data_IF_170572806863
#
_entry.id   IF_170572806863
#
_cell.length_a   1.000
_cell.length_b   1.000
_cell.length_c   1.000
_cell.angle_alpha   90.00
_cell.angle_beta   90.00
_cell.angle_gamma   90.00
#
_symmetry.space_group_name_H-M   'P 1'
#
loop_
_entity.id
_entity.type
_entity.pdbx_description
1 polymer ?
#
# COMPACT_ATOMS: atom_id res chain seq x y z
N UNK A 1 -40.79 36.60 25.10
CA UNK A 1 -40.46 35.68 24.84
C UNK A 1 -39.39 35.39 25.20
N UNK A 2 -38.71 34.85 26.20
CA UNK A 2 -37.47 34.27 25.96
C UNK A 2 -36.71 33.55 24.97
N UNK A 3 -35.33 33.65 24.44
CA UNK A 3 -34.72 33.18 23.48
C UNK A 3 -33.79 31.79 24.99
N UNK A 4 -33.61 31.11 24.49
CA UNK A 4 -32.97 29.68 25.16
C UNK A 4 -31.36 29.63 24.75
N UNK A 5 -30.33 29.78 25.45
CA UNK A 5 -29.24 30.03 25.20
C UNK A 5 -28.66 28.24 25.10
N UNK A 6 -28.01 27.48 24.21
CA UNK A 6 -27.43 26.60 24.55
C UNK A 6 -26.36 26.59 25.37
N UNK A 7 -26.02 25.41 26.50
CA UNK A 7 -25.44 25.46 27.41
C UNK A 7 -24.01 24.88 26.52
N UNK A 8 -22.72 25.56 26.81
CA UNK A 8 -21.18 25.24 26.77
C UNK A 8 -20.99 23.65 27.30
N UNK A 9 -20.77 22.70 27.02
CA UNK A 9 -19.46 21.73 27.50
C UNK A 9 -18.08 21.70 26.99
N UNK A 10 -17.10 21.79 27.56
CA UNK A 10 -15.72 21.97 27.14
C UNK A 10 -15.43 23.26 26.45
N UNK A 11 -15.10 24.14 27.09
CA UNK A 11 -14.40 25.80 26.67
C UNK A 11 -13.44 25.18 25.87
N UNK A 12 -13.58 25.75 24.84
CA UNK A 12 -12.77 26.10 23.59
C UNK A 12 -13.68 27.24 23.06
N UNK A 13 -13.01 28.46 22.83
CA UNK A 13 -13.17 29.86 21.95
C UNK A 13 -13.85 29.68 20.42
N UNK A 14 -15.02 29.47 20.45
CA UNK A 14 -15.14 29.61 18.98
C UNK A 14 -14.85 30.43 18.22
N UNK A 15 -13.40 30.47 17.46
CA UNK A 15 -13.29 31.26 16.62
C UNK A 15 -14.57 31.98 15.70
N UNK A 16 -14.84 33.29 15.81
CA UNK A 16 -16.17 33.52 14.55
C UNK A 16 -15.72 33.44 13.55
N UNK A 17 -14.66 32.62 13.00
CA UNK A 17 -14.54 32.95 11.40
C UNK A 17 -16.15 32.00 9.99
N UNK A 18 -16.25 33.25 9.99
CA UNK A 18 -17.70 33.27 9.24
C UNK A 18 -18.16 32.17 8.51
N UNK A 19 -19.45 31.80 8.44
CA UNK A 19 -19.87 31.02 7.68
C UNK A 19 -20.00 31.34 6.03
N UNK A 20 -20.02 32.53 5.99
CA UNK A 20 -19.92 33.17 4.89
C UNK A 20 -18.58 32.54 4.13
N UNK A 21 -17.68 32.34 3.79
CA UNK A 21 -16.51 31.41 3.29
C UNK A 21 -16.84 30.27 2.85
N UNK A 22 -18.23 29.40 3.83
CA UNK A 22 -18.24 27.83 2.95
C UNK A 22 -19.50 28.02 1.71
N UNK A 23 -20.33 29.16 1.45
CA UNK A 23 -20.65 28.93 0.09
C UNK A 23 -20.62 30.34 -0.88
N UNK A 24 -19.31 30.60 -0.81
CA UNK A 24 -18.55 31.30 -2.14
C UNK A 24 -19.20 30.51 -3.19
N UNK A 25 -19.26 31.23 -4.44
CA UNK A 25 -19.56 30.58 -5.82
C UNK A 25 -17.86 29.35 -5.79
N UNK A 26 -16.41 30.08 -5.35
CA UNK A 26 -15.65 29.13 -5.52
C UNK A 26 -15.35 27.75 -4.33
N UNK A 27 -16.19 28.46 -3.21
CA UNK A 27 -16.30 26.78 -2.41
C UNK A 27 -17.24 26.14 -2.85
N UNK A 28 -18.27 26.10 -3.48
CA UNK A 28 -19.56 25.71 -4.22
C UNK A 28 -18.94 24.25 -5.41
N UNK A 29 -17.95 25.06 -6.10
CA UNK A 29 -17.28 24.75 -7.78
C UNK A 29 -16.27 23.78 -6.85
N UNK A 30 -15.37 23.97 -5.95
CA UNK A 30 -14.33 23.12 -5.66
C UNK A 30 -15.20 21.69 -4.93
N UNK A 31 -16.39 21.95 -3.84
CA UNK A 31 -17.13 20.87 -3.70
C UNK A 31 -17.85 19.90 -4.59
N UNK A 32 -18.19 20.35 -5.76
CA UNK A 32 -18.92 19.82 -6.95
C UNK A 32 -17.35 19.10 -7.94
N UNK A 33 -16.64 19.83 -7.94
CA UNK A 33 -15.30 19.49 -8.19
C UNK A 33 -14.85 18.05 -7.50
N UNK A 34 -14.64 17.96 -6.60
CA UNK A 34 -14.27 17.25 -5.39
C UNK A 34 -15.21 15.61 -5.74
N UNK A 35 -16.33 15.97 -5.75
CA UNK A 35 -17.84 15.20 -5.69
C UNK A 35 -17.54 14.24 -7.35
N UNK A 36 -17.24 15.19 -8.32
CA UNK A 36 -16.34 14.45 -9.50
C UNK A 36 -15.12 13.65 -9.63
N UNK A 37 -14.43 13.96 -8.97
CA UNK A 37 -13.10 13.64 -8.96
C UNK A 37 -13.49 12.00 -8.14
N UNK A 38 -14.09 12.19 -6.77
CA UNK A 38 -14.22 10.86 -6.44
C UNK A 38 -14.90 9.43 -6.69
N UNK A 39 -16.31 9.89 -7.64
CA UNK A 39 -17.25 9.61 -8.68
C UNK A 39 -16.34 8.96 -9.77
N UNK A 40 -15.19 9.50 -9.93
CA UNK A 40 -14.29 8.85 -11.66
C UNK A 40 -13.33 8.23 -10.84
N UNK A 41 -12.59 8.49 -9.82
CA UNK A 41 -11.25 7.63 -9.35
C UNK A 41 -12.08 6.22 -8.49
N UNK A 42 -12.88 6.24 -7.81
CA UNK A 42 -13.81 5.04 -7.68
C UNK A 42 -14.83 4.41 -8.79
N UNK A 43 -15.50 4.90 -9.39
CA UNK A 43 -16.01 4.29 -10.73
C UNK A 43 -15.12 3.80 -11.82
N UNK A 44 -14.14 4.38 -11.98
CA UNK A 44 -13.07 3.72 -12.73
C UNK A 44 -11.76 2.38 -11.86
N UNK A 45 -12.24 2.67 -11.12
CA UNK A 45 -11.44 1.47 -9.86
C UNK A 45 -10.13 1.99 -10.05
N UNK A 46 -9.81 2.85 -9.94
CA UNK A 46 -8.55 3.78 -9.78
C UNK A 46 -8.12 3.58 -8.24
N UNK A 47 -9.25 4.03 -7.48
CA UNK A 47 -9.07 3.61 -5.65
C UNK A 47 -10.23 3.08 -5.35
N UNK A 48 -9.50 1.57 -4.58
CA UNK A 48 -10.20 0.40 -4.04
C UNK A 48 -10.88 0.62 -2.70
N UNK A 49 -10.21 1.73 -1.89
CA UNK A 49 -10.42 1.60 -0.21
C UNK A 49 -11.51 2.90 -0.02
N UNK A 50 -12.73 2.19 0.34
CA UNK A 50 -13.27 3.52 1.32
C UNK A 50 -12.93 4.39 2.03
N UNK A 51 -11.45 4.41 2.38
CA UNK A 51 -11.27 4.66 3.55
C UNK A 51 -10.42 5.98 3.19
N UNK A 52 -10.25 6.32 1.77
CA UNK A 52 -9.64 7.50 0.85
C UNK A 52 -9.81 8.82 1.20
N UNK A 53 -8.96 9.73 1.59
CA UNK A 53 -9.84 11.52 1.24
C UNK A 53 -9.20 11.88 0.78
N UNK A 54 -9.72 12.91 -0.23
CA UNK A 54 -9.54 13.97 -1.31
C UNK A 54 -9.72 14.84 -0.48
N UNK A 55 -8.38 16.11 -0.35
CA UNK A 55 -8.39 16.98 0.00
C UNK A 55 -8.30 18.57 -1.18
N UNK A 56 -9.11 19.81 -0.99
CA UNK A 56 -8.67 20.47 -2.35
C UNK A 56 -8.93 21.59 -1.17
N UNK A 57 -7.65 22.56 -1.56
CA UNK A 57 -7.77 24.03 -1.12
C UNK A 57 -8.74 24.95 -2.46
N UNK A 58 -9.59 25.20 -1.56
CA UNK A 58 -10.53 26.31 -2.10
C UNK A 58 -9.45 27.54 -2.52
N UNK A 59 -9.41 27.87 -3.50
CA UNK A 59 -8.60 28.64 -4.09
C UNK A 59 -9.93 30.30 -4.70
N UNK A 60 -9.99 31.26 -3.52
CA UNK A 60 -11.07 32.21 -4.20
C UNK A 60 -9.70 33.77 -3.94
N UNK A 61 -10.24 34.08 -4.81
CA UNK A 61 -9.41 35.77 -5.05
C UNK A 61 -9.87 36.79 -4.43
N UNK A 62 -10.69 36.52 -3.85
CA UNK A 62 -11.71 37.78 -2.93
C UNK A 62 -11.41 37.36 -1.48
N UNK A 63 -10.65 35.95 -1.19
CA UNK A 63 -10.21 35.92 0.26
C UNK A 63 -8.77 36.23 0.51
N UNK A 64 -8.61 37.01 1.54
CA UNK A 64 -6.35 36.57 1.85
C UNK A 64 -6.31 35.47 2.06
N UNK A 65 -4.94 35.07 1.89
CA UNK A 65 -4.48 33.45 2.07
C UNK A 65 -4.62 33.11 2.95
N UNK A 66 -4.67 33.68 4.15
CA UNK A 66 -4.77 33.37 5.37
C UNK A 66 -6.14 32.57 5.87
N UNK A 67 -7.05 32.74 5.28
CA UNK A 67 -8.32 32.44 5.07
C UNK A 67 -8.45 31.92 4.58
N UNK A 68 -8.35 30.73 3.77
CA UNK A 68 -8.79 30.33 2.43
C UNK A 68 -8.93 28.87 3.23
N UNK A 69 -10.03 28.27 2.87
CA UNK A 69 -10.61 26.84 3.24
C UNK A 69 -9.93 26.12 2.34
N UNK A 70 -10.71 24.34 3.42
CA UNK A 70 -10.06 23.32 2.35
C UNK A 70 -11.14 22.24 2.38
N UNK A 71 -11.64 22.14 1.13
CA UNK A 71 -12.99 20.82 1.17
C UNK A 71 -12.04 19.57 1.11
N UNK A 72 -12.82 19.25 2.45
CA UNK A 72 -12.49 17.47 2.90
C UNK A 72 -13.79 16.72 2.53
N UNK A 73 -12.98 15.72 1.65
CA UNK A 73 -14.30 13.81 1.33
C UNK A 73 -14.03 13.34 2.75
N UNK A 74 -15.05 13.26 3.55
CA UNK A 74 -15.30 12.50 4.88
C UNK A 74 -14.94 10.76 4.48
N UNK A 75 -14.41 9.73 5.27
CA UNK A 75 -14.47 8.82 5.44
C UNK A 75 -15.55 7.97 5.79
N UNK A 76 -16.76 8.50 5.89
CA UNK A 76 -18.06 7.97 5.97
C UNK A 76 -19.19 8.01 5.18
N UNK A 77 -18.71 8.47 3.74
CA UNK A 77 -19.28 9.05 2.71
C UNK A 77 -18.69 7.76 1.57
N UNK A 78 -20.19 6.50 1.25
CA UNK A 78 -19.78 6.30 -0.47
C UNK A 78 -18.92 6.99 -1.62
N UNK A 79 -17.44 7.02 -1.67
CA UNK A 79 -17.39 8.27 -2.34
C UNK A 79 -17.31 7.93 -3.86
N UNK A 80 -17.94 6.55 -4.45
CA UNK A 80 -18.78 6.80 -5.96
C UNK A 80 -20.12 7.39 -6.19
N UNK A 81 -20.87 7.58 -4.84
CA UNK A 81 -21.87 8.49 -4.55
C UNK A 81 -21.86 9.79 -4.13
N UNK A 82 -20.60 10.32 -4.00
CA UNK A 82 -20.58 11.37 -3.17
C UNK A 82 -21.04 12.76 -3.87
N UNK A 83 -21.94 13.42 -2.96
CA UNK A 83 -22.51 14.96 -3.43
C UNK A 83 -21.42 15.98 -3.23
N UNK A 84 -21.81 17.22 -3.46
CA UNK A 84 -21.12 18.38 -3.56
C UNK A 84 -21.23 18.24 -1.85
N UNK A 85 -22.58 18.12 -1.16
CA UNK A 85 -23.06 18.20 -0.10
C UNK A 85 -22.15 17.53 1.51
N UNK A 86 -22.05 16.71 0.66
CA UNK A 86 -20.95 15.27 1.40
C UNK A 86 -19.78 16.01 2.14
N UNK A 87 -19.27 17.21 1.58
CA UNK A 87 -18.19 17.64 1.95
C UNK A 87 -17.78 17.96 3.33
N UNK A 88 -16.97 18.09 3.76
CA UNK A 88 -15.94 18.67 4.87
C UNK A 88 -15.64 19.94 4.98
N UNK A 89 -15.83 21.23 5.59
CA UNK A 89 -15.19 22.29 4.74
C UNK A 89 -14.52 22.58 6.60
N UNK A 90 -13.47 22.85 6.17
CA UNK A 90 -12.07 23.30 7.12
C UNK A 90 -11.50 24.66 6.86
N UNK A 91 -11.05 25.27 8.07
CA UNK A 91 -10.26 26.39 8.28
C UNK A 91 -9.09 26.29 7.88
N UNK A 92 -8.00 27.29 6.85
CA UNK A 92 -6.89 27.11 6.95
C UNK A 92 -6.30 26.87 8.10
N UNK A 93 -6.41 26.46 9.22
CA UNK A 93 -5.70 26.01 10.94
C UNK A 93 -6.40 25.34 10.89
N UNK A 94 -6.95 24.29 9.92
CA UNK A 94 -7.83 22.59 10.27
C UNK A 94 -8.94 22.62 11.78
N UNK A 95 -9.46 23.95 11.81
CA UNK A 95 -10.68 23.90 12.52
C UNK A 95 -11.74 23.55 11.50
N UNK A 96 -12.86 22.66 12.02
CA UNK A 96 -13.93 22.38 11.11
C UNK A 96 -14.91 23.72 10.98
N UNK A 97 -15.06 24.29 9.92
CA UNK A 97 -16.06 25.64 9.20
C UNK A 97 -17.42 25.01 8.81
N UNK A 98 -17.37 23.82 8.47
CA UNK A 98 -18.85 23.13 8.06
C UNK A 98 -18.79 21.59 8.10
N UNK A 99 -19.64 20.37 8.47
CA UNK A 99 -20.30 19.44 8.61
C UNK A 99 -21.13 18.98 8.02
N UNK A 100 -21.00 17.96 6.96
CA UNK A 100 -22.42 17.42 6.50
C UNK A 100 -23.00 16.69 7.73
N UNK A 101 -24.34 17.24 7.58
CA UNK A 101 -25.44 16.45 8.48
C UNK A 101 -25.33 14.86 8.12
N UNK A 102 -25.63 13.65 9.12
CA UNK A 102 -25.69 12.74 8.83
C UNK A 102 -27.03 11.93 7.74
N UNK A 103 -26.63 11.15 6.79
CA UNK A 103 -27.57 10.57 5.95
C UNK A 103 -28.21 9.99 6.85
N UNK A 104 -29.43 9.64 6.42
CA UNK A 104 -30.25 8.37 6.83
C UNK A 104 -30.01 7.15 6.56
N UNK A 105 -29.74 5.92 6.87
CA UNK A 105 -29.57 4.96 6.02
C UNK A 105 -30.13 4.68 5.20
N UNK A 106 -30.04 3.79 4.15
CA UNK A 106 -30.47 3.67 2.50
C UNK A 106 -30.86 2.40 3.19
N UNK A 107 -32.61 2.25 3.35
CA UNK A 107 -33.24 0.95 3.37
C UNK A 107 -32.76 0.18 1.86
N UNK A 108 -31.58 -0.23 1.63
CA UNK A 108 -31.30 -2.00 1.08
C UNK A 108 -29.84 -2.22 2.00
N UNK A 109 -29.92 -3.32 2.77
CA UNK A 109 -29.09 -4.07 3.26
C UNK A 109 -28.17 -4.56 2.53
N UNK A 110 -27.21 -3.88 2.39
CA UNK A 110 -25.34 -4.89 2.25
C UNK A 110 -25.93 -6.36 1.85
N UNK A 111 -25.52 -6.98 1.41
CA UNK A 111 -25.46 -8.74 1.43
C UNK A 111 -24.73 -9.07 2.63
N UNK A 112 -25.16 -8.93 4.31
CA UNK A 112 -24.60 -9.41 4.91
C UNK A 112 -25.27 -10.88 5.12
N UNK A 113 -24.13 -11.84 4.62
CA UNK A 113 -23.85 -12.88 5.88
C UNK A 113 -22.99 -12.68 6.51
N UNK A 114 -23.13 -12.83 7.48
CA UNK A 114 -22.30 -13.04 8.56
C UNK A 114 -21.49 -11.51 9.32
N UNK A 115 -22.65 -11.54 10.59
CA UNK A 115 -22.20 -10.37 11.41
C UNK A 115 -22.97 -10.13 12.65
N UNK A 116 -23.46 -10.93 13.59
CA UNK A 116 -24.55 -10.43 14.30
C UNK A 116 -23.57 -9.39 15.67
N UNK A 117 -24.51 -8.88 16.24
CA UNK A 117 -24.14 -7.46 16.87
C UNK A 117 -23.73 -7.46 17.73
N UNK A 118 -22.28 -6.65 18.05
CA UNK A 118 -21.93 -5.86 19.42
C UNK A 118 -22.16 -4.26 19.85
N UNK A 119 -23.06 -4.03 20.80
CA UNK A 119 -22.67 -2.85 20.92
C UNK A 119 -23.97 -1.60 20.74
N UNK A 120 -25.37 -2.37 21.70
CA UNK A 120 -26.14 -1.69 22.23
C UNK A 120 -26.19 -1.60 23.73
N UNK A 121 -25.25 -0.42 24.48
CA UNK A 121 -25.49 0.01 25.64
C UNK A 121 -26.49 0.85 25.42
N UNK A 122 -27.91 0.14 26.21
CA UNK A 122 -28.60 1.00 27.00
C UNK A 122 -28.52 1.11 28.75
N UNK A 123 -28.55 2.51 29.45
CA UNK A 123 -28.33 2.82 30.46
C UNK A 123 -30.07 2.27 31.39
N UNK A 124 -29.27 1.88 33.00
CA UNK A 124 -29.96 1.74 33.85
C UNK A 124 -30.77 0.44 34.28
N UNK A 125 -30.54 0.30 35.48
CA UNK A 125 -31.26 -1.12 36.36
C UNK A 125 -30.28 -2.15 36.32
N UNK A 126 -30.58 -2.31 38.19
CA UNK A 126 -29.97 -2.98 39.01
C UNK A 126 -30.61 -4.25 38.85
N UNK A 127 -29.86 -5.63 39.54
CA UNK A 127 -30.54 -6.63 40.47
C UNK A 127 -29.16 -7.34 40.70
N UNK A 128 -29.49 -8.15 42.38
CA UNK A 128 -28.55 -8.95 42.93
C UNK A 128 -27.69 -10.40 42.31
N UNK A 129 -26.87 -10.91 42.39
CA UNK A 129 -26.93 -11.88 43.13
C UNK A 129 -26.28 -13.60 42.26
N UNK A 130 -25.94 -14.29 42.69
CA UNK A 130 -25.21 -15.57 43.24
C UNK A 130 -24.06 -16.00 42.70
N UNK A 131 -23.63 -16.73 43.82
CA UNK A 131 -22.54 -17.19 44.36
C UNK A 131 -22.32 -18.23 43.73
N UNK A 132 -21.09 -18.58 43.03
CA UNK A 132 -20.59 -20.33 42.90
C UNK A 132 -19.09 -20.62 43.11
N UNK A 133 -18.49 -21.10 44.03
CA UNK A 133 -16.84 -21.13 44.44
C UNK A 133 -16.70 -22.73 43.39
N UNK A 134 -15.19 -23.01 43.70
CA UNK A 134 -14.72 -24.39 42.99
C UNK A 134 -13.31 -24.11 41.94
N UNK A 135 -12.38 -24.06 42.16
CA UNK A 135 -11.53 -24.54 43.21
C UNK A 135 -10.12 -24.92 42.31
N UNK A 136 -8.91 -24.54 43.25
CA UNK A 136 -7.48 -24.68 42.75
C UNK A 136 -6.72 -26.03 42.73
N UNK A 137 -6.49 -26.44 42.17
CA UNK A 137 -5.18 -27.67 41.73
C UNK A 137 -4.56 -27.42 41.09
N UNK A 138 -3.02 -27.68 41.15
CA UNK A 138 -1.90 -27.37 40.78
C UNK A 138 -1.25 -28.93 40.10
N UNK A 139 -0.62 -28.45 39.46
CA UNK A 139 0.74 -29.69 38.48
C UNK A 139 0.41 -30.69 37.45
N UNK A 140 1.03 -29.80 36.36
CA UNK A 140 2.09 -31.14 35.53
C UNK A 140 2.35 -29.63 34.35
N UNK A 141 3.40 -29.93 34.27
CA UNK A 141 4.25 -29.44 33.23
C UNK A 141 4.38 -29.88 31.74
N UNK A 142 3.46 -29.47 31.08
CA UNK A 142 3.46 -30.16 29.72
C UNK A 142 3.76 -28.75 28.61
N UNK A 143 4.78 -28.61 28.06
CA UNK A 143 5.07 -27.48 27.09
C UNK A 143 3.97 -27.09 26.68
N UNK A 144 3.50 -26.02 26.70
CA UNK A 144 2.44 -25.31 25.67
C UNK A 144 2.66 -24.51 24.49
N UNK A 145 2.36 -25.29 23.52
CA UNK A 145 2.10 -24.81 22.22
C UNK A 145 0.95 -25.00 21.92
N UNK A 146 0.16 -24.62 22.82
CA UNK A 146 -1.69 -24.69 22.31
C UNK A 146 -1.92 -23.02 22.66
N UNK A 147 -2.56 -22.76 21.85
CA UNK A 147 -3.45 -21.68 21.38
C UNK A 147 -2.57 -19.93 21.74
N UNK A 148 -1.71 -19.80 20.04
CA UNK A 148 -1.47 -18.48 19.92
C UNK A 148 -2.62 -18.28 18.25
N UNK A 149 -3.23 -17.30 19.11
CA UNK A 149 -4.29 -17.38 17.77
C UNK A 149 -3.67 -17.55 16.41
N UNK A 150 -3.82 -17.79 15.59
CA UNK A 150 -3.65 -17.71 13.69
C UNK A 150 -3.55 -16.66 13.32
N UNK A 151 -2.57 -15.95 12.66
CA UNK A 151 -2.50 -14.51 12.03
C UNK A 151 -3.78 -14.09 10.87
N UNK A 152 -3.88 -13.04 11.31
CA UNK A 152 -5.57 -12.98 10.60
C UNK A 152 -4.85 -12.49 8.93
N UNK A 153 -3.67 -12.08 9.27
CA UNK A 153 -2.91 -11.54 7.76
C UNK A 153 -1.13 -12.17 7.93
N UNK A 154 -1.10 -12.70 6.31
CA UNK A 154 0.33 -13.13 6.26
C UNK A 154 0.66 -11.94 4.97
N UNK A 155 1.62 -11.37 5.72
CA UNK A 155 2.83 -10.43 4.58
C UNK A 155 4.36 -11.35 4.29
N UNK A 156 4.41 -11.29 3.35
CA UNK A 156 5.23 -12.05 2.42
C UNK A 156 6.78 -11.11 1.65
N UNK A 157 7.78 -11.18 1.93
CA UNK A 157 8.62 -10.73 1.24
C UNK A 157 8.73 -11.62 0.02
N UNK A 158 9.20 -11.25 -0.78
CA UNK A 158 10.18 -11.88 -2.36
C UNK A 158 11.66 -12.42 -2.07
N UNK A 159 12.25 -11.96 -2.78
CA UNK A 159 13.71 -12.28 -2.83
C UNK A 159 14.15 -13.37 -1.22
N UNK A 160 14.52 -14.25 -1.55
CA UNK A 160 14.75 -15.10 0.05
C UNK A 160 14.58 -15.67 0.55
N UNK A 161 12.74 -15.30 -0.33
CA UNK A 161 12.24 -16.01 0.87
C UNK A 161 10.81 -16.53 0.26
N UNK A 162 9.98 -15.96 -0.97
CA UNK A 162 9.09 -17.34 -1.93
C UNK A 162 9.78 -17.05 -3.23
N UNK A 163 10.95 -16.34 -3.63
CA UNK A 163 11.61 -16.63 -4.87
C UNK A 163 13.22 -16.74 -4.07
N UNK A 164 14.02 -17.56 -5.41
CA UNK A 164 15.25 -17.42 -4.92
C UNK A 164 15.87 -16.16 -4.96
N UNK A 165 17.25 -15.53 -4.36
CA UNK A 165 17.54 -14.42 -4.46
C UNK A 165 18.34 -14.07 -6.07
N UNK A 166 18.79 -15.48 -6.67
CA UNK A 166 19.42 -15.40 -8.09
C UNK A 166 18.79 -15.34 -9.35
N UNK A 167 16.89 -15.02 -8.87
CA UNK A 167 15.73 -15.44 -10.15
C UNK A 167 15.82 -13.92 -9.89
N UNK A 168 16.06 -12.91 -9.10
CA UNK A 168 16.00 -11.48 -9.53
C UNK A 168 17.55 -10.83 -10.18
N UNK A 169 18.39 -11.30 -8.77
CA UNK A 169 19.57 -10.89 -9.92
C UNK A 169 20.64 -11.63 -10.76
N UNK A 170 19.74 -12.63 -11.10
CA UNK A 170 20.89 -13.23 -12.40
C UNK A 170 20.11 -13.42 -13.48
N UNK A 171 18.28 -13.18 -13.62
CA UNK A 171 17.68 -13.22 -14.63
C UNK A 171 16.66 -11.87 -14.70
N UNK A 172 16.03 -11.37 -13.81
CA UNK A 172 15.12 -10.54 -13.64
C UNK A 172 16.25 -8.54 -14.79
N UNK A 173 17.05 -8.77 -13.61
CA UNK A 173 18.10 -7.90 -13.90
C UNK A 173 18.78 -7.78 -15.09
N UNK A 174 19.56 -8.50 -15.60
CA UNK A 174 20.16 -8.89 -17.06
C UNK A 174 19.05 -9.10 -17.81
N UNK A 175 17.81 -9.47 -17.88
CA UNK A 175 16.76 -9.17 -19.20
C UNK A 175 16.41 -8.35 -19.07
N UNK A 176 15.87 -7.02 -18.28
CA UNK A 176 15.64 -5.99 -18.42
C UNK A 176 16.82 -5.03 -19.01
N UNK A 177 18.33 -5.66 -18.79
CA UNK A 177 19.82 -4.76 -19.30
C UNK A 177 19.44 -5.51 -21.09
N UNK A 178 19.59 -6.72 -21.15
CA UNK A 178 19.84 -7.24 -22.85
C UNK A 178 18.46 -6.71 -23.24
N UNK A 179 17.04 -6.29 -22.79
CA UNK A 179 16.04 -6.50 -23.83
C UNK A 179 15.66 -4.59 -23.66
N UNK A 180 16.01 -3.65 -23.14
CA UNK A 180 15.89 -2.66 -22.94
C UNK A 180 15.67 -1.94 -25.16
N UNK A 181 16.65 -2.14 -25.31
CA UNK A 181 16.64 -1.87 -26.78
C UNK A 181 15.27 -2.40 -27.60
N UNK A 182 15.03 -3.48 -27.50
CA UNK A 182 14.14 -4.37 -28.09
C UNK A 182 13.01 -3.62 -27.50
N UNK A 183 12.66 -3.35 -26.74
CA UNK A 183 11.34 -2.93 -25.98
C UNK A 183 10.95 -1.98 -26.36
N UNK A 184 11.85 -0.82 -26.31
CA UNK A 184 12.00 0.68 -26.80
C UNK A 184 12.06 0.51 -28.20
N UNK A 185 12.27 -0.28 -29.15
CA UNK A 185 11.96 -0.67 -30.40
C UNK A 185 10.42 -0.84 -30.90
N UNK A 186 9.99 -1.75 -30.18
CA UNK A 186 8.48 -2.25 -30.32
C UNK A 186 7.61 -1.83 -30.07
N UNK A 187 7.98 -0.78 -29.00
CA UNK A 187 6.64 0.33 -28.36
C UNK A 187 6.77 1.76 -27.97
N UNK A 188 7.99 2.42 -28.92
CA UNK A 188 8.32 3.67 -28.85
C UNK A 188 7.39 4.50 -28.89
N UNK A 189 5.85 4.20 -30.04
CA UNK A 189 4.83 4.76 -30.40
C UNK A 189 3.86 5.05 -29.46
N UNK A 190 4.05 4.02 -28.28
CA UNK A 190 3.30 3.90 -27.15
C UNK A 190 3.01 4.92 -26.68
N UNK A 191 1.83 5.82 -26.10
CA UNK A 191 1.93 6.48 -24.76
C UNK A 191 2.86 6.47 -23.99
N UNK A 192 2.48 4.95 -23.03
CA UNK A 192 3.77 4.01 -22.05
C UNK A 192 4.79 4.51 -22.07
N UNK A 193 5.66 3.98 -23.02
CA UNK A 193 6.66 4.19 -23.66
C UNK A 193 7.38 6.05 -23.76
N UNK A 194 6.32 6.61 -24.44
CA UNK A 194 6.86 8.01 -24.29
C UNK A 194 6.82 8.47 -22.91
N UNK A 195 5.92 7.66 -22.29
CA UNK A 195 6.28 8.34 -20.39
C UNK A 195 7.64 7.91 -19.68
N UNK A 196 7.90 6.79 -20.32
CA UNK A 196 9.40 6.19 -20.03
C UNK A 196 10.24 7.04 -19.98
N UNK A 197 10.27 6.87 -21.36
CA UNK A 197 11.32 8.17 -22.15
C UNK A 197 11.49 9.81 -21.42
N UNK A 198 10.20 10.34 -21.55
CA UNK A 198 9.87 10.77 -20.60
C UNK A 198 10.81 11.31 -19.54
N UNK A 199 10.45 9.96 -18.65
CA UNK A 199 10.83 10.41 -17.81
C UNK A 199 12.39 10.12 -17.12
N UNK A 200 12.51 9.29 -18.06
CA UNK A 200 14.12 8.87 -18.37
C UNK A 200 15.08 10.01 -18.49
N UNK A 201 14.82 10.76 -19.85
CA UNK A 201 15.19 11.90 -20.21
C UNK A 201 15.61 13.10 -19.04
N UNK A 202 14.35 13.44 -18.27
CA UNK A 202 14.38 13.91 -17.56
C UNK A 202 15.63 13.82 -16.04
N UNK A 203 15.87 12.57 -15.58
CA UNK A 203 16.81 11.98 -15.00
C UNK A 203 18.03 11.90 -15.72
N UNK A 204 18.23 11.90 -16.70
CA UNK A 204 19.60 11.71 -17.44
C UNK A 204 20.19 13.36 -17.36
N UNK A 205 19.47 14.00 -17.55
CA UNK A 205 19.52 15.85 -17.76
C UNK A 205 20.20 15.95 -16.27
N UNK A 206 19.44 15.35 -15.37
CA UNK A 206 19.94 16.23 -13.79
C UNK A 206 21.15 14.86 -13.46
N UNK A 207 21.09 13.96 -14.51
CA UNK A 207 22.67 13.21 -14.20
C UNK A 207 23.66 13.76 -14.47
N UNK A 208 23.83 14.06 -15.72
CA UNK A 208 24.80 15.13 -16.23
C UNK A 208 25.04 16.36 -15.55
N UNK A 209 23.77 17.32 -15.30
CA UNK A 209 24.24 18.09 -14.51
C UNK A 209 25.19 18.23 -12.98
N UNK A 210 24.95 17.13 -12.71
CA UNK A 210 25.76 16.35 -11.04
C UNK A 210 26.81 15.89 -11.48
N UNK A 211 27.10 15.47 -12.91
CA UNK A 211 28.73 14.75 -13.09
C UNK A 211 28.34 13.09 -13.09
N UNK A 212 27.38 12.67 -12.94
CA UNK A 212 27.63 11.65 -13.20
C UNK A 212 27.98 10.32 -14.27
N UNK A 213 29.33 9.68 -13.69
CA UNK A 213 29.81 8.84 -14.84
C UNK A 213 28.88 8.06 -15.93
N UNK A 214 28.98 7.64 -16.94
CA UNK A 214 28.86 6.83 -17.98
C UNK A 214 27.21 7.69 -18.20
N UNK A 215 26.95 8.73 -18.12
CA UNK A 215 25.43 9.84 -18.49
C UNK A 215 25.84 10.05 -19.80
N UNK A 216 25.10 9.59 -20.52
CA UNK A 216 24.71 10.26 -21.74
C UNK A 216 23.67 11.13 -22.26
N UNK A 217 24.11 12.46 -23.42
CA UNK A 217 22.68 12.90 -23.36
C UNK A 217 21.81 12.52 -24.15
N UNK A 218 20.43 12.58 -24.19
CA UNK A 218 19.68 12.06 -25.18
C UNK A 218 19.44 13.08 -26.43
N UNK A 219 19.48 12.53 -27.46
CA UNK A 219 19.12 13.04 -28.42
C UNK A 219 17.31 14.13 -28.20
N UNK A 220 17.25 15.00 -29.03
CA UNK A 220 15.48 15.90 -29.30
C UNK A 220 14.92 14.46 -29.94
N UNK A 221 13.90 14.81 -29.83
CA UNK A 221 12.67 13.62 -30.96
C UNK A 221 12.88 14.15 -32.12
N UNK A 222 13.05 15.17 -32.63
CA UNK A 222 13.43 15.43 -33.75
C UNK A 222 15.08 14.77 -34.64
N UNK A 223 15.67 14.08 -33.43
CA UNK A 223 17.28 13.58 -34.33
C UNK A 223 16.74 12.21 -35.01
N UNK A 224 15.70 11.96 -34.61
CA UNK A 224 15.28 9.87 -35.41
C UNK A 224 15.22 9.38 -33.70
N UNK A 225 14.13 8.10 -34.08
CA UNK A 225 14.15 7.11 -33.18
C UNK A 225 15.50 6.39 -32.64
N UNK A 226 15.73 5.88 -33.70
CA UNK A 226 16.98 5.03 -33.19
C UNK A 226 18.00 5.68 -32.98
N UNK A 227 19.05 7.17 -32.61
CA UNK A 227 19.39 7.68 -31.94
C UNK A 227 19.16 8.20 -30.51
N UNK A 228 17.59 8.16 -30.55
CA UNK A 228 17.11 8.43 -29.01
C UNK A 228 17.24 7.12 -27.79
N UNK A 229 16.34 6.18 -28.93
CA UNK A 229 17.11 4.49 -28.23
C UNK A 229 18.17 4.04 -27.85
N UNK A 230 19.00 4.32 -28.65
CA UNK A 230 20.76 4.25 -28.80
C UNK A 230 21.13 4.89 -27.42
N UNK A 231 20.69 6.53 -27.16
CA UNK A 231 21.49 6.83 -25.75
C UNK A 231 20.24 6.59 -24.50
N UNK A 232 19.40 6.01 -25.31
CA UNK A 232 18.64 5.32 -23.56
C UNK A 232 19.19 4.19 -23.06
N UNK A 233 19.47 3.18 -24.37
CA UNK A 233 19.64 2.04 -23.83
C UNK A 233 21.21 2.27 -23.26
N UNK A 234 22.48 3.10 -23.81
CA UNK A 234 23.41 3.18 -23.11
C UNK A 234 23.40 3.58 -21.53
N UNK A 235 22.00 4.53 -21.17
CA UNK A 235 21.94 4.92 -19.88
C UNK A 235 20.91 4.24 -19.39
N UNK A 236 20.53 3.29 -19.36
CA UNK A 236 19.80 2.31 -18.68
C UNK A 236 21.14 1.08 -18.33
N UNK A 237 21.32 0.71 -19.17
CA UNK A 237 22.77 -0.24 -18.92
C UNK A 237 23.56 0.55 -18.19
N UNK A 238 23.89 1.70 -18.05
CA UNK A 238 24.71 2.03 -16.76
C UNK A 238 24.29 2.69 -15.70
N UNK A 239 23.25 2.86 -16.05
CA UNK A 239 21.80 2.80 -14.54
C UNK A 239 21.70 1.76 -14.10
N UNK A 240 21.75 0.55 -14.57
CA UNK A 240 21.94 -0.95 -14.18
C UNK A 240 23.41 -1.48 -13.74
N UNK A 241 23.77 -1.23 -14.23
CA UNK A 241 25.52 -1.51 -13.87
C UNK A 241 25.63 -1.13 -12.54
N UNK A 242 25.47 0.00 -12.69
CA UNK A 242 26.16 1.29 -11.06
C UNK A 242 24.71 0.30 -9.74
N UNK A 243 23.51 -0.03 -9.91
CA UNK A 243 22.73 -0.65 -9.27
C UNK A 243 22.18 0.72 -8.48
N UNK A 244 21.78 1.50 -9.55
CA UNK A 244 21.28 2.95 -8.97
C UNK A 244 19.74 2.56 -8.86
N UNK A 245 18.96 2.85 -7.90
CA UNK A 245 17.94 3.22 -7.37
C UNK A 245 16.83 4.29 -7.56
N UNK A 246 16.45 4.44 -9.25
CA UNK A 246 16.06 5.57 -10.41
C UNK A 246 14.67 5.40 -10.25
N UNK A 247 13.31 6.15 -9.70
CA UNK A 247 12.36 6.02 -10.07
C UNK A 247 11.77 5.43 -11.55
N UNK A 248 12.72 6.32 -12.30
CA UNK A 248 12.40 6.92 -13.84
C UNK A 248 12.44 4.94 -14.51
N UNK A 249 14.05 4.58 -13.67
CA UNK A 249 14.19 3.03 -14.35
C UNK A 249 13.67 1.70 -13.49
N UNK A 250 13.05 2.30 -12.90
CA UNK A 250 12.26 1.26 -12.25
C UNK A 250 10.85 0.97 -12.53
N UNK A 251 10.12 2.11 -13.71
CA UNK A 251 9.08 1.81 -14.23
C UNK A 251 9.25 1.16 -15.63
N UNK A 252 10.66 1.99 -15.79
CA UNK A 252 10.65 1.38 -17.59
C UNK A 252 11.07 -0.62 -17.07
N UNK A 253 11.51 -0.62 -16.27
CA UNK A 253 12.19 -2.15 -15.99
C UNK A 253 10.65 -2.95 -15.89
N UNK A 254 10.15 -2.36 -15.06
CA UNK A 254 8.32 -2.96 -14.85
C UNK A 254 8.05 -3.51 -16.14
N UNK A 255 7.94 -2.55 -17.29
CA UNK A 255 7.39 -2.29 -18.78
C UNK A 255 7.62 -3.45 -19.63
N UNK A 256 9.36 -3.75 -19.28
CA UNK A 256 10.37 -4.32 -19.97
C UNK A 256 10.02 -6.06 -19.78
N UNK A 257 9.52 -6.12 -18.40
CA UNK A 257 9.24 -7.27 -17.83
C UNK A 257 7.96 -7.48 -18.16
N UNK A 258 6.97 -6.95 -17.92
CA UNK A 258 5.96 -7.06 -18.80
C UNK A 258 5.71 -7.82 -20.28
N UNK A 259 6.82 -7.06 -20.89
CA UNK A 259 7.04 -7.82 -22.00
C UNK A 259 7.07 -9.03 -22.18
N UNK A 260 8.60 -9.24 -21.38
CA UNK A 260 9.45 -10.60 -21.05
C UNK A 260 8.02 -11.98 -20.75
N UNK A 261 7.23 -11.74 -19.51
CA UNK A 261 6.09 -12.35 -18.97
C UNK A 261 4.87 -12.60 -19.97
N UNK A 262 4.60 -12.03 -21.26
CA UNK A 262 3.99 -11.58 -22.02
C UNK A 262 4.27 -12.56 -23.45
N UNK A 263 5.40 -12.22 -23.90
CA UNK A 263 5.95 -12.73 -24.62
C UNK A 263 6.36 -14.40 -24.66
N UNK A 264 5.91 -15.19 -23.05
CA UNK A 264 6.76 -16.32 -22.81
C UNK A 264 8.48 -16.10 -22.70
N UNK A 265 9.18 -15.11 -22.70
CA UNK A 265 10.31 -15.24 -22.51
C UNK A 265 10.72 -15.34 -20.97
N UNK A 266 10.02 -14.83 -20.49
CA UNK A 266 10.29 -14.88 -18.58
C UNK A 266 8.72 -15.89 -18.01
N UNK A 267 9.07 -16.14 -16.94
CA UNK A 267 8.79 -17.06 -16.16
C UNK A 267 8.93 -17.03 -14.54
N UNK A 268 7.99 -16.48 -13.82
CA UNK A 268 8.00 -16.46 -12.27
C UNK A 268 8.42 -17.76 -11.60
N UNK A 269 9.69 -17.66 -11.06
CA UNK A 269 10.18 -18.82 -10.08
C UNK A 269 9.85 -18.54 -8.54
N UNK A 270 9.16 -19.32 -7.95
CA UNK A 270 8.75 -19.71 -6.56
C UNK A 270 9.10 -20.62 -6.22
N UNK A 271 9.60 -21.00 -4.98
CA UNK A 271 10.17 -21.85 -4.63
C UNK A 271 8.43 -23.23 -3.89
N UNK A 272 9.31 -24.31 -4.47
CA UNK A 272 8.17 -25.80 -3.99
C UNK A 272 7.49 -25.65 -3.36
N UNK A 273 7.77 -25.39 -2.02
CA UNK A 273 6.21 -25.08 -0.85
C UNK A 273 5.60 -24.04 -0.62
N UNK A 274 5.67 -23.01 -1.39
CA UNK A 274 5.00 -21.65 -1.04
C UNK A 274 3.75 -22.07 -2.11
N UNK A 275 3.73 -22.66 -3.12
CA UNK A 275 2.26 -22.80 -3.69
C UNK A 275 1.10 -23.82 -2.88
N UNK A 276 1.46 -24.43 -2.35
CA UNK A 276 1.11 -25.66 -1.08
C UNK A 276 0.75 -24.60 -0.05
N UNK A 277 1.63 -23.96 0.59
CA UNK A 277 1.50 -23.15 2.06
C UNK A 277 0.26 -21.87 1.66
N UNK A 278 0.60 -20.78 0.36
CA UNK A 278 -0.69 -20.05 0.04
C UNK A 278 -1.83 -20.80 0.03
N UNK A 279 -2.10 -22.12 -0.96
CA UNK A 279 -3.20 -22.29 -0.81
C UNK A 279 -4.08 -22.99 0.06
N UNK A 280 -3.27 -23.17 1.41
CA UNK A 280 -3.67 -23.84 2.64
C UNK A 280 -4.03 -22.66 3.59
N UNK A 281 -2.68 -21.87 3.49
CA UNK A 281 -3.52 -20.06 4.26
C UNK A 281 -4.77 -19.72 3.73
N UNK A 282 -5.39 -19.65 2.37
CA UNK A 282 -6.36 -18.81 1.66
C UNK A 282 -7.62 -19.96 2.46
N UNK A 283 -7.37 -21.03 2.31
CA UNK A 283 -8.48 -22.04 2.46
C UNK A 283 -8.31 -21.95 4.03
N UNK A 284 -7.81 -21.57 4.62
CA UNK A 284 -8.35 -20.85 6.50
C UNK A 284 -8.68 -19.89 6.76
N UNK A 285 -8.89 -19.10 5.50
CA UNK A 285 -9.03 -17.49 5.51
C UNK A 285 -8.48 -16.23 5.69
N UNK A 286 -7.08 -16.61 5.94
CA UNK A 286 -6.00 -16.08 5.78
C UNK A 286 -5.60 -15.15 4.62
N UNK A 287 -5.33 -13.74 4.87
CA UNK A 287 -5.50 -12.68 3.92
C UNK A 287 -3.68 -12.53 3.63
N UNK A 288 -3.29 -13.37 2.74
CA UNK A 288 -2.01 -13.28 1.92
C UNK A 288 -1.48 -11.71 1.56
N UNK A 289 -0.52 -11.01 1.70
CA UNK A 289 0.46 -10.11 1.36
C UNK A 289 1.35 -9.88 1.07
N UNK A 290 1.86 -9.64 -0.11
CA UNK A 290 3.46 -8.97 -0.59
C UNK A 290 3.91 -7.55 -0.08
N UNK A 291 4.96 -7.80 0.38
CA UNK A 291 6.07 -6.64 0.54
C UNK A 291 7.16 -6.81 0.30
N UNK A 292 7.62 -6.30 -0.87
CA UNK A 292 8.85 -5.75 -1.34
C UNK A 292 9.05 -4.41 -2.67
N UNK A 293 10.53 -4.72 -2.48
CA UNK A 293 11.42 -3.61 -2.86
C UNK A 293 11.27 -3.41 -4.61
N UNK A 294 10.47 -4.49 -4.80
CA UNK A 294 9.99 -4.13 -6.20
C UNK A 294 8.80 -3.53 -6.80
N UNK A 295 8.24 -3.09 -7.50
CA UNK A 295 7.35 -2.23 -7.85
C UNK A 295 6.38 -3.12 -7.98
N UNK A 296 4.79 -2.52 -7.41
CA UNK A 296 3.67 -3.38 -7.24
C UNK A 296 3.61 -4.32 -9.11
N UNK A 297 3.88 -3.41 -9.79
CA UNK A 297 3.60 -4.25 -11.26
C UNK A 297 4.73 -5.38 -11.35
N UNK A 298 6.00 -5.26 -10.97
CA UNK A 298 6.38 -6.67 -11.11
C UNK A 298 6.18 -7.38 -10.12
N UNK A 299 5.93 -6.99 -8.94
CA UNK A 299 5.30 -8.48 -7.88
C UNK A 299 3.92 -9.27 -8.96
N UNK A 300 2.95 -8.48 -9.39
CA UNK A 300 1.76 -8.79 -10.19
C UNK A 300 1.87 -9.85 -11.37
N UNK A 301 3.14 -9.37 -11.78
CA UNK A 301 4.59 -10.14 -12.77
C UNK A 301 4.70 -11.76 -12.62
N UNK A 302 5.81 -11.27 -11.54
CA UNK A 302 5.93 -12.94 -10.69
C UNK A 302 5.28 -13.26 -10.52
N UNK A 303 3.81 -13.43 -9.79
CA UNK A 303 3.16 -13.97 -9.34
C UNK A 303 2.62 -14.54 -9.85
N UNK A 304 1.92 -13.49 -11.23
CA UNK A 304 1.09 -13.98 -12.12
C UNK A 304 0.69 -15.28 -13.27
N UNK A 305 2.42 -15.37 -13.37
CA UNK A 305 3.08 -16.83 -14.30
C UNK A 305 3.96 -17.13 -13.72
N UNK A 306 3.77 -17.85 -12.85
CA UNK A 306 5.19 -18.76 -12.19
C UNK A 306 4.97 -20.38 -12.57
N UNK A 307 6.43 -21.16 -12.29
CA UNK A 307 6.59 -22.88 -12.91
C UNK A 307 5.59 -23.86 -11.91
N UNK A 308 4.32 -22.41 -11.16
CA UNK A 308 3.21 -23.13 -10.85
C UNK A 308 1.99 -22.80 -11.63
N UNK A 309 2.03 -21.79 -12.45
CA UNK A 309 0.58 -21.26 -12.99
C UNK A 309 0.19 -19.63 -12.14
N UNK A 310 -0.60 -19.36 -12.62
CA UNK A 310 -0.98 -18.01 -11.44
C UNK A 310 -1.30 -18.16 -10.19
N UNK A 311 -0.69 -17.37 -9.51
CA UNK A 311 -0.55 -17.60 -7.37
C UNK A 311 -1.35 -16.56 -7.09
N UNK A 312 -1.39 -15.59 -8.14
CA UNK A 312 -2.48 -13.99 -7.42
C UNK A 312 -3.49 -14.40 -7.19
N UNK A 313 -4.27 -15.72 -7.51
CA UNK A 313 -5.94 -16.40 -6.98
C UNK A 313 -5.50 -16.38 -5.87
N UNK A 314 -4.30 -16.26 -4.69
CA UNK A 314 -3.98 -16.72 -3.46
C UNK A 314 -3.96 -15.21 -2.83
N UNK A 315 -3.01 -14.71 -3.19
CA UNK A 315 -3.02 -13.09 -2.60
C UNK A 315 -4.04 -12.04 -2.62
N UNK A 316 -3.89 -11.42 -1.77
CA UNK A 316 -5.21 -10.38 -1.46
C UNK A 316 -4.22 -8.90 -1.60
N UNK A 317 -3.26 -8.46 -2.11
CA UNK A 317 -2.91 -7.56 -2.36
C UNK A 317 -1.55 -7.10 -2.07
N UNK A 318 -0.63 -6.01 -2.63
CA UNK A 318 0.79 -5.67 -2.85
C UNK A 318 1.22 -4.76 -2.45
N UNK A 319 2.23 -4.49 -1.51
CA UNK A 319 2.94 -3.59 -0.89
C UNK A 319 4.42 -3.35 -1.91
N UNK A 320 4.74 -1.94 -2.11
CA UNK A 320 5.98 -1.42 -1.94
C UNK A 320 6.33 -0.45 -1.45
N UNK A 321 7.68 0.21 -2.11
CA UNK A 321 8.63 0.95 -1.05
C UNK A 321 7.81 2.21 -1.13
N UNK A 322 6.38 2.42 -1.83
CA UNK A 322 5.76 3.60 -1.47
C UNK A 322 4.90 3.55 -0.19
N UNK A 323 4.50 2.77 0.67
CA UNK A 323 4.42 2.68 2.12
C UNK A 323 5.27 2.71 2.82
N UNK A 324 6.71 3.15 2.59
CA UNK A 324 8.20 2.91 3.25
C UNK A 324 9.61 2.22 2.84
N UNK A 325 10.14 2.51 3.34
CA UNK A 325 11.46 1.64 3.44
C UNK A 325 11.55 -0.01 3.91
N UNK A 326 11.82 -0.88 3.57
CA UNK A 326 11.32 -2.25 4.19
C UNK A 326 12.45 -2.03 5.57
N UNK A 327 13.25 -1.33 5.85
CA UNK A 327 14.15 -1.41 7.17
C UNK A 327 13.41 -0.35 8.12
N UNK A 328 12.36 0.13 7.92
CA UNK A 328 11.84 1.56 8.75
C UNK A 328 10.72 0.71 9.36
N UNK A 329 10.59 1.06 10.69
CA UNK A 329 9.53 0.88 11.44
C UNK A 329 8.03 1.12 10.65
N UNK A 330 8.09 2.24 10.46
CA UNK A 330 7.07 3.55 10.25
C UNK A 330 5.84 2.56 9.19
N UNK A 331 6.67 1.85 8.04
CA UNK A 331 6.44 1.08 6.79
C UNK A 331 5.15 -0.34 7.19
N UNK A 332 5.91 -0.56 8.68
CA UNK A 332 5.16 -1.85 9.01
C UNK A 332 3.98 -0.87 9.99
N UNK A 333 4.55 0.12 10.26
CA UNK A 333 2.51 0.84 11.06
C UNK A 333 2.13 1.04 9.53
N UNK A 334 2.47 1.60 8.93
CA UNK A 334 1.22 2.04 8.08
C UNK A 334 0.52 1.06 7.04
N UNK A 335 1.86 -0.29 6.86
CA UNK A 335 0.84 -1.22 6.34
C UNK A 335 -0.33 -1.96 7.18
N UNK A 336 0.10 -2.17 8.75
CA UNK A 336 -0.73 -2.68 10.06
C UNK A 336 -2.30 -1.40 9.04
N UNK A 337 -1.91 -0.45 9.81
CA UNK A 337 -3.45 0.50 9.31
C UNK A 337 -3.79 0.67 8.09
N UNK A 338 -3.27 0.20 7.03
CA UNK A 338 -4.01 -0.14 5.45
C UNK A 338 -4.83 -0.89 5.32
N UNK A 339 -3.86 -2.28 6.44
CA UNK A 339 -4.82 -3.87 6.54
C UNK A 339 -5.80 -3.85 7.49
N UNK A 340 -6.18 -2.70 8.18
CA UNK A 340 -6.87 -2.35 9.31
C UNK A 340 -7.25 -3.50 9.94
N UNK A 341 -6.40 -4.06 10.80
CA UNK A 341 -6.17 -4.82 11.76
C UNK A 341 -6.11 -4.26 13.09
N UNK A 342 -6.73 -5.01 14.17
CA UNK A 342 -6.85 -4.01 15.58
C UNK A 342 -5.77 -3.77 16.25
N UNK A 343 -4.81 -5.16 16.28
CA UNK A 343 -3.21 -5.44 16.42
C UNK A 343 -2.17 -5.37 15.54
N UNK A 344 -1.05 -5.15 15.67
CA UNK A 344 0.43 -5.60 14.21
C UNK A 344 0.09 -7.33 14.69
N UNK A 345 0.15 -7.52 16.46
CA UNK A 345 0.28 -9.09 16.41
C UNK A 345 -0.65 -10.31 15.71
N UNK A 346 -1.78 -9.59 14.67
CA UNK A 346 -2.31 -10.29 13.89
C UNK A 346 -1.60 -10.27 12.47
N UNK A 347 -0.66 -9.89 12.14
CA UNK A 347 0.02 -9.92 10.89
C UNK A 347 1.09 -10.58 11.65
N UNK A 348 1.55 -12.03 10.78
CA UNK A 348 2.96 -12.58 10.86
C UNK A 348 3.60 -12.46 9.16
N UNK A 349 4.54 -11.03 9.32
CA UNK A 349 5.95 -10.93 8.71
C UNK A 349 6.85 -11.84 8.22
N UNK A 350 7.14 -12.77 6.47
CA UNK A 350 7.72 -13.72 6.78
C UNK A 350 9.01 -12.90 5.69
N UNK A 351 10.41 -12.57 6.02
CA UNK A 351 11.31 -12.06 5.05
C UNK A 351 12.64 -12.83 5.50
N UNK A 352 13.76 -12.93 4.55
CA UNK A 352 15.23 -13.43 4.55
C UNK A 352 15.90 -12.38 5.50
N UNK A 353 15.37 -11.48 4.80
CA UNK A 353 16.48 -10.13 5.68
C UNK A 353 16.21 -9.69 6.92
N UNK A 354 17.58 -10.02 7.96
CA UNK A 354 17.25 -9.57 9.57
C UNK A 354 16.59 -8.13 9.83
N UNK A 355 17.12 -7.30 9.55
CA UNK A 355 16.95 -6.18 9.22
C UNK A 355 15.63 -5.25 9.30
N UNK A 356 15.17 -6.24 8.57
CA UNK A 356 13.42 -6.30 8.18
C UNK A 356 12.74 -6.76 8.91
N UNK A 357 13.29 -7.58 9.54
CA UNK A 357 12.72 -8.63 10.82
C UNK A 357 12.80 -7.66 11.85
N UNK A 358 14.10 -6.98 12.09
CA UNK A 358 13.97 -6.40 13.75
C UNK A 358 13.30 -5.19 13.41
N UNK A 359 12.59 -4.68 12.08
CA UNK A 359 11.83 -3.31 11.88
C UNK A 359 10.26 -3.53 11.92
N UNK A 360 10.08 -4.60 11.60
CA UNK A 360 8.84 -5.16 12.06
C UNK A 360 8.33 -5.79 12.87
N UNK A 361 9.16 -6.19 13.81
CA UNK A 361 9.30 -6.47 15.14
C UNK A 361 8.97 -5.65 16.32
N UNK A 362 9.50 -4.49 16.21
CA UNK A 362 9.53 -3.28 16.72
C UNK A 362 8.47 -2.93 16.10
N UNK A 363 7.49 -2.66 15.36
CA UNK A 363 6.41 -2.07 14.69
C UNK A 363 5.26 -2.91 15.51
N UNK A 364 5.44 -4.47 16.28
CA UNK A 364 4.83 -5.12 16.77
C UNK A 364 4.05 -6.38 16.27
N UNK A 365 4.32 -6.49 14.65
CA UNK A 365 3.88 -7.78 14.34
C UNK A 365 4.32 -9.06 14.75
N UNK A 366 4.04 -10.04 14.23
CA UNK A 366 4.86 -11.28 14.82
C UNK A 366 5.68 -11.39 13.12
N UNK A 367 6.54 -12.24 13.50
CA UNK A 367 8.20 -12.02 12.95
C UNK A 367 8.22 -13.60 12.46
N UNK A 368 8.99 -13.97 11.56
CA UNK A 368 9.82 -15.65 11.23
C UNK A 368 11.02 -15.17 10.01
N UNK A 369 11.64 -15.40 10.22
CA UNK A 369 12.80 -15.57 8.95
C UNK A 369 13.31 -17.06 8.77
N UNK A 370 12.70 -16.64 7.58
CA UNK A 370 13.09 -17.37 5.83
C UNK A 370 14.68 -18.07 5.85
N UNK A 371 14.75 -19.34 5.89
CA UNK A 371 16.19 -19.42 5.74
C UNK A 371 15.79 -20.27 4.34
N UNK A 372 16.34 -19.97 3.45
CA UNK A 372 16.50 -20.49 1.85
C UNK A 372 18.02 -20.39 1.21
N UNK A 373 18.18 -21.49 0.31
CA UNK A 373 19.38 -21.58 0.00
C UNK A 373 20.02 -20.24 -1.11
N UNK A 374 21.15 -19.89 -0.67
CA UNK A 374 21.57 -18.14 -1.34
C UNK A 374 21.40 -17.14 0.05
N UNK A 375 20.44 -17.44 0.98
CA UNK A 375 20.42 -16.47 1.65
C UNK A 375 21.84 -15.68 2.71
N UNK A 376 21.84 -14.50 3.26
CA UNK A 376 23.12 -14.27 4.20
C UNK A 376 22.82 -15.45 5.04
N UNK A 377 24.20 -15.08 5.41
CA UNK A 377 24.36 -15.40 7.11
C UNK A 377 23.55 -14.45 8.09
N UNK A 378 22.73 -15.19 9.28
CA UNK A 378 21.90 -14.49 10.23
C UNK A 378 22.97 -14.04 11.58
N UNK A 379 23.19 -13.38 12.21
CA UNK A 379 23.65 -13.32 13.68
C UNK A 379 23.04 -14.21 14.34
N UNK A 380 24.36 -15.14 15.05
CA UNK A 380 24.01 -15.77 16.25
C UNK A 380 23.01 -15.14 17.42
N UNK A 381 22.15 -16.12 17.81
CA UNK A 381 21.14 -15.71 18.71
C UNK A 381 20.40 -14.60 18.61
N UNK A 382 19.51 -14.43 17.31
CA UNK A 382 18.88 -13.03 16.88
C UNK A 382 17.49 -13.20 17.01
N UNK A 383 16.94 -14.40 17.97
CA UNK A 383 15.56 -14.93 18.92
C UNK A 383 14.67 -14.46 18.12
N UNK A 384 14.92 -14.81 16.56
CA UNK A 384 13.34 -14.97 15.98
C UNK A 384 13.05 -16.08 15.18
N UNK A 385 12.00 -16.89 15.40
CA UNK A 385 11.27 -18.11 14.72
C UNK A 385 12.49 -17.69 13.17
N UNK A 386 12.94 -19.17 13.39
CA UNK A 386 13.17 -19.62 11.91
C UNK A 386 12.50 -20.65 10.84
N UNK A 387 12.28 -20.40 9.57
CA UNK A 387 11.56 -21.59 8.72
C UNK A 387 12.16 -21.81 7.54
N UNK A 388 12.57 -23.12 7.31
CA UNK A 388 13.51 -23.24 6.24
C UNK A 388 12.27 -24.29 5.12
N UNK A 389 10.98 -24.10 5.27
CA UNK A 389 9.94 -24.21 4.41
C UNK A 389 8.66 -23.38 5.07
N UNK A 390 8.23 -23.05 4.07
CA UNK A 390 6.74 -22.07 4.56
C UNK A 390 5.43 -23.36 4.59
N UNK A 391 5.93 -25.20 5.31
CA UNK A 391 5.34 -26.21 5.81
C UNK A 391 5.67 -26.11 7.09
N UNK A 392 6.56 -25.47 7.86
CA UNK A 392 7.35 -25.31 9.27
C UNK A 392 6.42 -24.00 9.89
N UNK A 393 5.20 -23.32 8.94
CA UNK A 393 4.69 -22.10 9.02
C UNK A 393 3.39 -22.66 9.56
N UNK A 394 3.08 -22.87 11.30
CA UNK A 394 1.81 -23.06 11.78
C UNK A 394 0.72 -22.06 12.32
N UNK A 395 0.20 -21.49 10.83
CA UNK A 395 -0.67 -20.37 10.63
C UNK A 395 -2.43 -20.70 11.19
#
# INVERSE_FOLDING_TARGET
MAMASPLAVNGVKLATTSLAYVDTKAANNTKALMAELSRQFYGLRLVSSPAGSIAIKVHDHSIPKGQHTISLSHSGVKKERMLAEDTCMLSYGGSILYSPPPKPFSHKLPNCLDGRPLFMKDPFGSIKGISSKISVKAGAQGLNNENKPLPRCIVLDIEGTTTPISFVTDILFPYARDNVGKHLILTYETAETQDDIMLLRSQVEEDLKKGVAEAVPVPPDNAGKEEVIAALVANVEAMIKADRKIAALKQLQGHIWRTGFSGNELEGIVFDDVPEALERWHALGIKVYIYSSGSRLAQRLIFGKTNYGDLRKYLSGFFDTAVGNKREIRSYVEISESLGVDTPSEILFITDVYQEAVAAKAAGLQVAISIRPGNGPLPDDHGFQTATSFSDITA
#
